data_IF_456111118957
#
_entry.id   IF_456111118957
#
_cell.length_a   1.000
_cell.length_b   1.000
_cell.length_c   1.000
_cell.angle_alpha   90.00
_cell.angle_beta   90.00
_cell.angle_gamma   90.00
#
_symmetry.space_group_name_H-M   'P 1'
#
loop_
_entity.id
_entity.type
_entity.pdbx_description
1 polymer ?
#
# COMPACT_ATOMS: atom_id res chain seq x y z
N UNK A 1 -15.18 33.98 -36.03
CA UNK A 1 -14.77 33.82 -34.93
C UNK A 1 -14.96 32.24 -34.31
N UNK A 2 -13.85 31.54 -33.93
CA UNK A 2 -14.16 30.22 -33.26
C UNK A 2 -13.88 30.15 -32.33
N UNK A 3 -14.37 29.31 -31.41
CA UNK A 3 -14.72 28.86 -30.32
C UNK A 3 -13.44 28.98 -29.41
N UNK A 4 -12.99 29.98 -28.21
CA UNK A 4 -11.89 29.67 -27.59
C UNK A 4 -12.02 28.70 -26.51
N UNK A 5 -12.35 27.27 -26.96
CA UNK A 5 -11.85 26.67 -25.59
C UNK A 5 -11.53 25.30 -26.58
N UNK A 6 -9.47 25.27 -26.25
CA UNK A 6 -8.92 24.15 -26.09
C UNK A 6 -8.46 23.75 -24.61
N UNK A 7 -8.97 22.60 -24.20
CA UNK A 7 -9.02 22.54 -22.86
C UNK A 7 -7.77 21.40 -22.36
N UNK A 8 -6.94 21.87 -22.43
CA UNK A 8 -5.36 20.92 -21.74
C UNK A 8 -5.67 19.63 -20.95
N UNK A 9 -6.41 19.28 -20.78
CA UNK A 9 -6.57 18.14 -19.97
C UNK A 9 -6.27 16.76 -20.90
N UNK A 10 -5.99 16.73 -21.85
CA UNK A 10 -5.25 15.54 -22.24
C UNK A 10 -4.23 14.78 -21.32
N UNK A 11 -3.47 15.52 -20.86
CA UNK A 11 -2.07 15.09 -20.12
C UNK A 11 -2.48 14.33 -18.45
N UNK A 12 -3.31 14.55 -18.07
CA UNK A 12 -3.63 13.84 -17.04
C UNK A 12 -4.14 12.77 -16.51
N UNK A 13 -3.42 11.75 -17.19
CA UNK A 13 -3.69 10.68 -17.59
C UNK A 13 -2.76 9.52 -17.48
N UNK A 14 -1.41 9.68 -16.63
CA UNK A 14 -0.61 8.89 -16.57
C UNK A 14 0.15 9.65 -15.12
N UNK A 15 -0.19 8.92 -14.24
CA UNK A 15 0.33 8.76 -12.87
C UNK A 15 1.52 8.18 -13.00
N UNK A 16 2.74 8.35 -13.81
CA UNK A 16 3.82 7.75 -13.64
C UNK A 16 4.15 7.66 -12.36
N UNK A 17 4.36 6.43 -11.72
CA UNK A 17 5.02 6.64 -10.17
C UNK A 17 6.40 7.11 -10.26
N UNK A 18 6.92 7.85 -9.49
CA UNK A 18 7.97 9.12 -9.43
C UNK A 18 9.01 8.12 -9.81
N UNK A 19 9.81 7.97 -10.52
CA UNK A 19 10.78 7.41 -10.36
C UNK A 19 12.38 7.14 -9.68
N UNK A 20 12.10 6.09 -8.51
CA UNK A 20 12.98 6.10 -7.45
C UNK A 20 12.53 6.07 -6.11
N UNK A 21 11.40 5.81 -6.16
CA UNK A 21 10.55 5.56 -4.65
C UNK A 21 10.51 3.61 -4.56
N UNK A 22 11.01 2.91 -3.82
CA UNK A 22 11.10 1.86 -3.65
C UNK A 22 9.48 1.41 -3.18
N UNK A 23 9.12 0.39 -3.93
CA UNK A 23 7.57 0.22 -3.30
C UNK A 23 7.17 0.14 -2.64
N UNK A 24 6.39 0.83 -1.95
CA UNK A 24 4.95 0.91 -0.97
C UNK A 24 4.45 -0.52 -1.07
N UNK A 25 4.72 -0.96 0.01
CA UNK A 25 3.77 -2.44 -0.09
C UNK A 25 2.32 -2.07 0.73
N UNK A 26 1.41 -2.35 0.40
CA UNK A 26 0.14 -1.74 1.42
C UNK A 26 -0.20 -3.29 1.34
N UNK A 27 -0.85 -4.51 2.61
CA UNK A 27 -1.25 -5.21 2.61
C UNK A 27 -2.91 -4.59 3.77
N UNK A 28 -3.47 -5.89 3.47
CA UNK A 28 -4.92 -5.83 4.16
C UNK A 28 -4.52 -6.29 5.61
N UNK A 29 -4.95 -5.35 6.68
CA UNK A 29 -5.18 -6.16 8.01
C UNK A 29 -6.67 -7.46 7.94
N UNK A 30 -6.18 -8.71 8.45
CA UNK A 30 -7.12 -9.58 8.38
C UNK A 30 -8.36 -9.31 9.44
N UNK A 31 -8.13 -8.09 10.25
CA UNK A 31 -9.02 -8.23 11.83
C UNK A 31 -10.07 -6.97 10.89
N UNK A 32 -9.60 -6.28 10.90
CA UNK A 32 -9.96 -5.08 10.30
C UNK A 32 -10.69 -4.37 9.54
N UNK A 33 -10.39 -4.90 7.92
CA UNK A 33 -10.16 -5.49 6.69
C UNK A 33 -9.57 -3.74 6.09
N UNK A 34 -8.67 -3.27 7.04
CA UNK A 34 -8.16 -1.73 6.55
C UNK A 34 -7.12 -2.14 6.08
N UNK A 35 -6.61 -0.99 4.88
CA UNK A 35 -5.27 -1.14 4.28
C UNK A 35 -4.13 -0.67 5.29
N UNK A 36 -3.23 -1.39 5.15
CA UNK A 36 -2.06 -0.80 6.31
C UNK A 36 -0.80 -0.98 5.40
N UNK A 37 -0.03 0.25 5.59
CA UNK A 37 1.27 0.30 4.55
C UNK A 37 2.40 -0.03 5.49
N UNK A 38 2.89 -0.44 4.88
CA UNK A 38 3.96 -1.69 5.52
C UNK A 38 5.47 -0.96 5.44
N UNK A 39 5.69 0.24 4.71
CA UNK A 39 6.61 1.21 4.18
C UNK A 39 8.02 0.19 3.52
N UNK A 40 8.94 0.82 3.41
CA UNK A 40 10.33 0.48 2.66
C UNK A 40 10.82 -0.80 3.56
N UNK A 41 10.77 -0.63 4.94
CA UNK A 41 11.89 -1.19 5.48
C UNK A 41 10.51 -2.65 5.78
N UNK A 42 9.45 -3.00 4.80
CA UNK A 42 8.80 -4.17 5.09
C UNK A 42 9.35 -5.43 5.30
N UNK A 43 9.79 -6.67 5.93
CA UNK A 43 10.55 -7.81 5.77
C UNK A 43 9.17 -8.30 6.42
N UNK A 44 9.62 -10.14 5.65
CA UNK A 44 8.45 -11.01 5.89
C UNK A 44 9.41 -11.61 7.42
N UNK A 45 8.31 -12.41 7.90
CA UNK A 45 8.75 -11.98 9.44
C UNK A 45 8.59 -11.32 10.20
N UNK A 46 8.53 -9.38 10.00
CA UNK A 46 8.49 -8.68 11.35
C UNK A 46 6.68 -8.76 11.18
N UNK A 47 6.79 -8.25 12.70
CA UNK A 47 5.80 -7.45 13.32
C UNK A 47 5.30 -6.12 12.93
N UNK A 48 3.90 -5.86 12.76
CA UNK A 48 3.59 -4.47 12.52
C UNK A 48 1.89 -4.49 12.93
N UNK A 49 1.98 -3.45 13.85
CA UNK A 49 0.50 -3.02 14.38
C UNK A 49 -0.48 -2.58 13.59
N UNK A 50 -1.55 -2.63 13.36
CA UNK A 50 -2.34 -2.16 12.40
C UNK A 50 -3.09 -1.06 13.58
N UNK A 51 -2.36 0.24 12.89
CA UNK A 51 -3.04 1.97 13.66
C UNK A 51 -4.49 1.91 13.81
N UNK A 52 -5.45 1.53 13.24
CA UNK A 52 -7.11 1.41 13.73
C UNK A 52 -7.59 0.64 14.71
N UNK A 53 -7.04 -0.77 14.58
CA UNK A 53 -7.78 -1.51 15.49
C UNK A 53 -6.77 -2.36 16.35
N UNK A 54 -5.18 -1.95 16.66
CA UNK A 54 -4.10 -2.25 17.80
C UNK A 54 -3.93 -3.34 17.63
N UNK A 55 -4.32 -4.53 16.64
CA UNK A 55 -4.03 -5.91 16.43
C UNK A 55 -2.78 -5.86 16.22
N UNK A 56 -1.81 -7.19 16.64
CA UNK A 56 -0.49 -7.15 16.25
C UNK A 56 -0.36 -8.26 15.09
N UNK A 57 -0.15 -7.71 14.17
CA UNK A 57 -0.13 -8.60 12.43
C UNK A 57 1.70 -9.34 12.24
N UNK A 58 1.55 -10.10 11.66
CA UNK A 58 2.91 -10.82 11.03
C UNK A 58 3.10 -10.40 9.60
N UNK A 59 4.15 -9.86 8.62
CA UNK A 59 4.18 -9.79 7.46
C UNK A 59 4.67 -11.09 6.97
N UNK A 60 3.85 -11.68 6.19
CA UNK A 60 4.14 -12.90 5.81
C UNK A 60 4.04 -13.01 3.83
N UNK A 61 5.28 -13.47 3.08
CA UNK A 61 5.27 -13.40 2.08
C UNK A 61 5.15 -14.58 1.22
N UNK A 62 3.70 -14.57 0.14
CA UNK A 62 3.14 -15.49 -0.22
C UNK A 62 3.34 -15.10 -1.96
N UNK A 63 4.64 -15.72 -2.03
CA UNK A 63 5.58 -15.83 -3.45
C UNK A 63 6.50 -14.45 -3.63
N UNK A 64 5.34 -13.51 -4.18
CA UNK A 64 6.25 -12.17 -4.77
C UNK A 64 5.26 -11.04 -4.21
N UNK A 65 4.48 -11.57 -3.24
CA UNK A 65 3.10 -10.57 -2.85
C UNK A 65 3.29 -10.59 -1.06
N UNK A 66 3.37 -9.33 -0.30
CA UNK A 66 3.58 -9.15 0.90
C UNK A 66 2.03 -9.52 1.68
N UNK A 67 1.89 -10.26 2.54
CA UNK A 67 0.15 -10.43 2.98
C UNK A 67 0.22 -10.47 4.52
N UNK A 68 -0.39 -9.78 5.12
CA UNK A 68 -0.78 -9.65 6.52
C UNK A 68 -1.52 -11.19 7.19
N UNK A 69 -0.72 -11.67 8.17
CA UNK A 69 -1.70 -12.45 9.38
C UNK A 69 -1.31 -12.28 10.42
N UNK A 70 -2.73 -12.55 11.75
CA UNK A 70 -2.57 -12.32 13.12
C UNK A 70 -1.42 -12.66 13.54
N UNK A 71 -0.42 -11.85 14.14
CA UNK A 71 0.35 -12.80 14.93
C UNK A 71 -0.04 -13.81 16.23
N UNK A 72 0.56 -14.91 16.51
CA UNK A 72 0.29 -15.82 17.59
C UNK A 72 1.02 -14.56 18.50
N UNK A 73 0.21 -14.68 19.53
CA UNK A 73 0.69 -13.97 21.15
C UNK A 73 1.40 -15.52 21.62
N UNK A 74 2.58 -15.58 21.91
CA UNK A 74 2.68 -16.90 22.59
C UNK A 74 2.82 -16.62 24.05
#
# INVERSE_FOLDING_TARGET
MANKYDPMWEYAGVKVPLQGTEPDVDAVCPVCHVRVHLGLGARPAARVECGLCGELLEIVSEGNVLTLRKAEAQ
#
